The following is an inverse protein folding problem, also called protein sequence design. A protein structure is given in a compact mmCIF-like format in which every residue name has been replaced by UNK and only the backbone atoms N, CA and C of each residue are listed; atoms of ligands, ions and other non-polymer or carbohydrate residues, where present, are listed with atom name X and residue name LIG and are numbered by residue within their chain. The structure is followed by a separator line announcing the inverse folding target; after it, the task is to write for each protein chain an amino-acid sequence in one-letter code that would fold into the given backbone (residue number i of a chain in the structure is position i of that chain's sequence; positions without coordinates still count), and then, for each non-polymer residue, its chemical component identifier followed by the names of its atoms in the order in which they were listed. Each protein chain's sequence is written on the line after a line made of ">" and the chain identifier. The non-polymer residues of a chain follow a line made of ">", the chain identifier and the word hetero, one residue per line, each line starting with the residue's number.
data_IF_146789866692
#
_entry.id   IF_146789866692
#
_cell.length_a   1.000
_cell.length_b   1.000
_cell.length_c   1.000
_cell.angle_alpha   90.00
_cell.angle_beta   90.00
_cell.angle_gamma   90.00
#
_symmetry.space_group_name_H-M   'P 1'
#
loop_
_entity.id
_entity.type
_entity.pdbx_description
1 polymer ?
#
# COMPACT_ATOMS: atom_id res chain seq x y z
N UNK A 1 9.77 19.51 -14.73
CA UNK A 1 8.90 19.98 -13.75
C UNK A 1 8.60 18.84 -13.02
N UNK A 2 9.17 18.50 -11.77
CA UNK A 2 8.69 17.43 -10.93
C UNK A 2 7.20 18.07 -10.69
N UNK A 3 5.98 17.68 -10.70
CA UNK A 3 4.67 17.14 -10.36
C UNK A 3 4.93 17.15 -8.81
N UNK A 4 3.95 18.13 -7.94
CA UNK A 4 3.88 18.08 -6.79
C UNK A 4 2.86 16.94 -6.59
N UNK A 5 3.64 15.71 -6.07
CA UNK A 5 2.69 14.88 -5.75
C UNK A 5 1.48 15.45 -4.38
N UNK A 6 0.73 14.91 -4.91
CA UNK A 6 -0.37 15.26 -3.77
C UNK A 6 0.45 13.65 -2.20
N UNK A 7 -0.66 14.26 -1.13
CA UNK A 7 -0.65 13.20 -0.33
C UNK A 7 -1.68 13.19 0.63
N UNK A 8 -2.11 12.31 1.54
CA UNK A 8 -3.20 12.25 2.14
C UNK A 8 -2.99 12.71 3.56
N UNK A 9 -4.39 13.80 3.44
CA UNK A 9 -4.62 14.42 4.40
C UNK A 9 -4.59 13.79 6.26
N UNK A 10 -4.92 12.41 5.99
CA UNK A 10 -5.18 11.92 7.41
C UNK A 10 -5.35 10.23 6.83
N UNK A 11 -5.02 9.17 7.50
CA UNK A 11 -4.45 7.88 7.70
C UNK A 11 -6.16 7.53 6.95
N UNK A 12 -6.30 6.49 6.62
CA UNK A 12 -7.54 5.81 5.87
C UNK A 12 -7.34 4.75 5.63
N UNK A 13 -9.07 3.65 6.15
CA UNK A 13 -8.95 2.43 6.24
C UNK A 13 -9.77 2.37 5.30
N UNK A 14 -10.16 1.30 4.51
CA UNK A 14 -11.49 0.89 4.02
C UNK A 14 -11.08 -1.28 3.79
N UNK A 15 -12.41 -1.69 3.75
CA UNK A 15 -12.80 -3.05 3.91
C UNK A 15 -13.73 -3.75 2.81
N UNK A 16 -13.34 -4.34 2.04
CA UNK A 16 -14.18 -5.39 1.15
C UNK A 16 -14.33 -6.18 1.52
N UNK A 17 -15.24 -7.06 0.91
CA UNK A 17 -15.59 -8.50 1.40
C UNK A 17 -15.84 -8.87 0.30
N UNK A 18 -15.25 -9.79 -0.76
CA UNK A 18 -15.29 -10.53 -2.43
C UNK A 18 -14.76 -11.57 -2.09
N UNK A 19 -15.96 -12.92 -2.58
CA UNK A 19 -16.56 -14.09 -2.84
C UNK A 19 -15.49 -14.84 -1.67
N UNK A 20 -16.01 -14.55 -0.41
CA UNK A 20 -15.65 -15.21 0.80
C UNK A 20 -14.03 -14.27 1.30
N UNK A 21 -13.06 -13.94 0.42
CA UNK A 21 -12.21 -13.14 0.88
C UNK A 21 -12.22 -11.88 1.32
N UNK A 22 -11.45 -11.65 2.01
CA UNK A 22 -11.78 -9.90 3.47
C UNK A 22 -10.48 -9.51 3.03
N UNK A 23 -10.21 -8.29 2.57
CA UNK A 23 -9.27 -7.39 2.34
C UNK A 23 -9.38 -6.06 2.90
N UNK A 24 -8.81 -5.33 3.70
CA UNK A 24 -8.27 -4.36 4.61
C UNK A 24 -7.18 -4.17 3.97
N UNK A 25 -7.72 -2.66 3.49
CA UNK A 25 -6.55 -1.78 3.37
C UNK A 25 -6.32 -0.51 4.11
N UNK A 26 -4.99 -0.14 4.38
CA UNK A 26 -4.37 0.63 5.25
C UNK A 26 -4.01 1.73 4.69
N UNK A 27 -3.96 3.15 4.64
CA UNK A 27 -3.45 4.03 3.61
C UNK A 27 -3.26 5.19 4.73
N UNK A 28 -1.74 5.80 4.40
CA UNK A 28 -1.14 6.69 5.61
C UNK A 28 -0.40 7.26 4.79
N UNK A 29 -0.04 8.97 4.76
CA UNK A 29 0.92 9.54 4.26
C UNK A 29 2.36 9.29 4.79
N UNK A 30 3.24 9.57 3.98
CA UNK A 30 4.69 9.61 4.11
C UNK A 30 5.52 10.48 4.40
N UNK A 31 6.20 10.76 5.59
CA UNK A 31 7.22 11.74 5.76
C UNK A 31 8.65 11.02 4.97
N UNK A 32 8.75 10.05 5.00
CA UNK A 32 10.28 9.29 4.02
C UNK A 32 9.68 7.54 3.77
N UNK A 33 11.03 7.45 3.01
CA UNK A 33 10.97 6.05 2.63
C UNK A 33 10.89 5.06 3.41
N UNK A 34 11.97 5.18 4.35
CA UNK A 34 11.83 4.29 5.84
C UNK A 34 10.32 4.21 6.87
N UNK A 35 9.81 5.24 6.74
CA UNK A 35 8.50 5.45 7.31
C UNK A 35 7.68 4.25 6.83
N UNK A 36 7.35 3.86 5.59
CA UNK A 36 6.72 3.33 4.67
C UNK A 36 6.89 1.54 5.29
N UNK A 37 8.01 1.50 5.67
CA UNK A 37 8.25 0.38 5.86
C UNK A 37 7.76 0.01 7.83
N UNK A 38 8.04 1.22 8.21
CA UNK A 38 7.50 0.99 9.48
C UNK A 38 5.73 1.07 9.53
N UNK A 39 5.21 1.71 8.67
CA UNK A 39 3.41 1.62 8.86
C UNK A 39 3.20 0.31 8.58
N UNK A 40 3.81 -0.67 7.25
CA UNK A 40 3.73 -1.77 6.43
C UNK A 40 3.64 -2.80 7.73
N UNK A 41 5.17 -3.07 8.89
CA UNK A 41 4.78 -3.72 9.78
C UNK A 41 3.67 -3.40 11.14
N UNK A 42 3.63 -2.14 11.31
CA UNK A 42 2.61 -1.46 12.34
C UNK A 42 1.08 -2.38 12.01
N UNK A 43 0.90 -2.63 10.71
CA UNK A 43 -0.62 -2.73 10.21
C UNK A 43 -0.55 -4.26 9.60
N UNK A 44 0.35 -4.91 9.38
CA UNK A 44 0.71 -6.25 9.10
C UNK A 44 -0.32 -7.22 10.13
N UNK A 45 -0.78 -8.36 9.25
CA UNK A 45 -1.64 -9.02 10.18
C UNK A 45 -1.03 -10.62 10.24
N UNK A 46 -0.73 -10.96 10.93
CA UNK A 46 0.33 -12.50 10.89
C UNK A 46 -0.84 -13.02 10.42
N UNK A 47 -1.90 -13.38 10.45
CA UNK A 47 -2.91 -14.22 9.98
C UNK A 47 -3.33 -13.89 8.90
N UNK A 48 -2.91 -13.06 8.18
CA UNK A 48 -3.76 -12.81 6.92
C UNK A 48 -2.94 -13.32 5.95
N UNK A 49 -3.45 -14.17 4.49
CA UNK A 49 -3.06 -15.04 3.85
C UNK A 49 -1.66 -14.25 2.81
N UNK A 50 -2.14 -12.20 2.99
CA UNK A 50 -1.02 -12.11 1.71
C UNK A 50 -1.44 -10.42 2.97
N UNK A 51 -0.50 -9.71 3.19
CA UNK A 51 0.11 -8.53 3.17
C UNK A 51 0.48 -7.79 2.33
N UNK A 52 -0.11 -7.58 1.29
CA UNK A 52 0.49 -6.97 -0.49
C UNK A 52 0.14 -5.14 0.16
N UNK A 53 1.49 -4.89 -0.58
CA UNK A 53 1.65 -3.29 0.37
C UNK A 53 1.94 -2.64 -0.95
N UNK A 54 2.35 -1.51 -1.64
CA UNK A 54 2.58 -0.17 -2.37
C UNK A 54 2.80 1.05 -1.38
N UNK A 55 4.10 1.89 -1.91
CA UNK A 55 4.76 3.09 -1.32
C UNK A 55 5.05 4.03 -3.16
N UNK A 56 4.94 5.60 -2.21
CA UNK A 56 5.38 6.80 -3.42
C UNK A 56 5.87 7.53 -2.28
N UNK A 57 7.36 7.61 -2.48
CA UNK A 57 7.44 9.10 -1.93
C UNK A 57 8.55 9.58 -2.95
N UNK A 58 8.00 10.80 -3.96
CA UNK A 58 8.82 11.67 -4.62
C UNK A 58 8.88 10.03 -5.65
N UNK A 59 10.34 10.22 -6.20
CA UNK A 59 10.36 9.15 -7.21
C UNK A 59 10.69 7.93 -6.93
N UNK A 60 11.33 7.57 -5.45
CA UNK A 60 10.90 6.44 -4.48
C UNK A 60 10.10 5.96 -4.57
N UNK A 61 9.65 4.43 -5.33
CA UNK A 61 8.79 3.90 -5.14
C UNK A 61 9.12 2.34 -5.09
N UNK A 62 8.47 1.15 -3.71
CA UNK A 62 8.01 0.32 -4.07
C UNK A 62 6.81 -0.67 -3.95
N UNK A 63 6.81 -2.00 -4.04
CA UNK A 63 5.41 -2.81 -4.25
C UNK A 63 6.08 -4.48 -3.86
N UNK A 64 4.71 -4.60 -3.45
CA UNK A 64 5.33 -6.14 -2.63
C UNK A 64 3.54 -6.78 -2.98
N UNK A 65 3.76 -8.03 -3.66
CA UNK A 65 3.24 -9.01 -4.11
C UNK A 65 2.81 -9.83 -2.75
N UNK A 66 3.79 -10.24 -1.38
CA UNK A 66 3.62 -11.09 -0.76
C UNK A 66 2.90 -12.13 -0.88
N UNK A 67 3.49 -13.07 -1.77
CA UNK A 67 3.26 -14.70 -2.32
C UNK A 67 2.29 -14.68 -3.33
N UNK A 68 1.62 -13.77 -3.55
CA UNK A 68 0.58 -13.56 -4.57
C UNK A 68 1.36 -13.29 -5.85
N UNK A 69 0.57 -14.14 -7.03
CA UNK A 69 0.90 -14.36 -8.03
C UNK A 69 1.93 -12.84 -8.75
N UNK A 70 2.68 -13.08 -9.30
CA UNK A 70 3.66 -11.55 -9.73
C UNK A 70 3.03 -10.58 -10.39
N UNK A 71 3.09 -9.61 -10.11
CA UNK A 71 2.43 -7.98 -10.13
C UNK A 71 0.80 -8.40 -9.96
N UNK A 72 0.20 -9.26 -9.30
CA UNK A 72 -1.05 -9.05 -9.21
C UNK A 72 -1.72 -8.30 -7.82
N UNK A 73 -1.04 -7.98 -6.98
CA UNK A 73 -1.22 -7.30 -5.85
C UNK A 73 -0.05 -5.82 -5.94
N UNK A 74 0.67 -5.99 -6.02
CA UNK A 74 1.28 -5.14 -5.03
C UNK A 74 1.59 -3.71 -6.65
N UNK A 75 1.63 -4.29 -8.01
CA UNK A 75 1.67 -2.90 -8.52
C UNK A 75 0.37 -2.61 -9.34
N UNK A 76 -1.05 -3.00 -8.83
CA UNK A 76 -1.90 -2.55 -9.00
C UNK A 76 -2.06 -1.85 -7.76
N UNK A 77 -1.97 -1.87 -6.53
CA UNK A 77 -2.02 -0.93 -5.87
C UNK A 77 -0.76 0.36 -6.00
N UNK A 78 0.34 0.11 -6.63
CA UNK A 78 1.08 1.47 -6.82
C UNK A 78 0.11 1.95 -7.97
N UNK A 79 -0.32 1.57 -8.91
CA UNK A 79 -1.34 1.81 -9.76
C UNK A 79 -2.17 3.32 -9.58
N UNK A 80 -2.81 2.64 -8.05
CA UNK A 80 -3.93 3.28 -7.68
C UNK A 80 -3.17 4.63 -6.88
N UNK A 81 -2.43 4.67 -6.60
CA UNK A 81 -1.76 5.81 -5.56
C UNK A 81 -1.17 6.71 -6.88
N UNK A 82 -0.68 6.09 -7.79
CA UNK A 82 -0.32 7.32 -8.97
C UNK A 82 -1.02 7.90 -9.82
N UNK A 83 -2.64 6.74 -9.35
CA UNK A 83 -3.44 8.03 -10.93
C UNK A 83 -4.25 7.52 -11.90
#
# INVERSE_FOLDING_TARGET
>A
MTAMLDTLAADAHHRLDIKHSRFVAHAAALDTPAHAQEVVQRVAVPEATHNCWAYRFGEDYRSSDDGEPSGTAGRPILAAIDG
#
